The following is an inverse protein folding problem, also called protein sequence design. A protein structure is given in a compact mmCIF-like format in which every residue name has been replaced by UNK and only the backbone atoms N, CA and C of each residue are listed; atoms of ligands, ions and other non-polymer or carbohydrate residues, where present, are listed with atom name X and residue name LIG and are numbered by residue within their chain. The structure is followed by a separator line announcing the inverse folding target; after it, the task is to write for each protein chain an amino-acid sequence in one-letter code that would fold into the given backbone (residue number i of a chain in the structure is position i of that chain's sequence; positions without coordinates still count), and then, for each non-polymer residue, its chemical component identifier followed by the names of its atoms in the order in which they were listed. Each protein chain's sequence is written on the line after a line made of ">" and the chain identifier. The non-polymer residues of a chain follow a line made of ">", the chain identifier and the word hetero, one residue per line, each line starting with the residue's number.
data_IF_524740570844
#
_entry.id   IF_524740570844
#
_cell.length_a   1.000
_cell.length_b   1.000
_cell.length_c   1.000
_cell.angle_alpha   90.00
_cell.angle_beta   90.00
_cell.angle_gamma   90.00
#
_symmetry.space_group_name_H-M   'P 1'
#
loop_
_entity.id
_entity.type
_entity.pdbx_description
1 polymer ?
#
# COMPACT_ATOMS: atom_id res chain seq x y z
N UNK A 1 -0.55 -55.82 -0.92
CA UNK A 1 0.10 -55.11 -2.11
C UNK A 1 -0.03 -53.54 -1.76
N UNK A 2 0.47 -52.51 -1.28
CA UNK A 2 0.58 -51.17 -0.98
C UNK A 2 1.52 -50.85 -1.75
N UNK A 3 1.56 -50.49 -3.21
CA UNK A 3 1.91 -49.71 -4.11
C UNK A 3 2.35 -48.38 -3.68
N UNK A 4 3.62 -48.18 -2.63
CA UNK A 4 4.26 -47.12 -2.47
C UNK A 4 4.55 -46.32 -3.89
N UNK A 5 3.55 -45.39 -4.27
CA UNK A 5 3.81 -44.49 -4.87
C UNK A 5 4.73 -43.50 -4.65
N UNK A 6 6.49 -44.03 -5.14
CA UNK A 6 7.43 -43.18 -4.60
C UNK A 6 6.94 -41.81 -5.07
N UNK A 7 7.09 -40.20 -4.33
CA UNK A 7 6.23 -39.45 -5.36
C UNK A 7 7.28 -38.74 -5.90
N UNK A 8 7.89 -38.36 -7.10
CA UNK A 8 8.84 -37.85 -8.02
C UNK A 8 9.34 -36.54 -7.20
N UNK A 9 9.95 -35.97 -6.93
CA UNK A 9 10.26 -34.72 -6.19
C UNK A 9 10.11 -33.32 -7.40
N UNK A 10 10.04 -34.45 -8.80
CA UNK A 10 9.53 -33.12 -10.20
C UNK A 10 8.29 -32.95 -9.82
N UNK A 11 7.01 -33.69 -9.57
CA UNK A 11 5.75 -33.82 -9.79
C UNK A 11 5.70 -32.35 -8.57
N UNK A 12 6.24 -32.47 -8.07
CA UNK A 12 5.63 -32.07 -6.14
C UNK A 12 6.29 -30.53 -6.37
N UNK A 13 6.83 -29.68 -7.44
CA UNK A 13 7.37 -28.76 -8.24
C UNK A 13 7.02 -28.06 -9.05
N UNK A 14 5.82 -29.17 -9.90
CA UNK A 14 5.49 -28.58 -11.02
C UNK A 14 4.27 -27.83 -10.53
N UNK A 15 4.60 -26.20 -11.38
CA UNK A 15 3.40 -25.01 -11.01
C UNK A 15 2.09 -25.56 -11.15
N UNK A 16 1.35 -26.81 -12.16
CA UNK A 16 0.77 -27.57 -12.92
C UNK A 16 -0.27 -28.13 -11.34
N UNK A 17 0.78 -29.04 -10.31
CA UNK A 17 0.45 -29.80 -9.00
C UNK A 17 -0.19 -28.59 -8.39
N UNK A 18 -0.18 -26.96 -8.09
CA UNK A 18 -0.56 -26.42 -7.58
C UNK A 18 -1.72 -26.12 -6.89
N UNK A 19 -3.06 -26.83 -5.98
CA UNK A 19 -4.06 -26.91 -5.88
C UNK A 19 -4.48 -25.47 -5.77
N UNK A 20 -4.06 -24.29 -5.30
CA UNK A 20 -4.41 -23.20 -5.70
C UNK A 20 -5.33 -22.59 -7.66
N UNK A 21 -4.32 -23.18 -8.04
CA UNK A 21 -3.87 -22.93 -9.51
C UNK A 21 -5.63 -23.92 -10.16
N UNK A 22 -5.88 -25.10 -9.27
CA UNK A 22 -7.17 -26.10 -9.90
C UNK A 22 -7.87 -25.20 -9.34
N UNK A 23 -8.33 -24.60 -8.26
CA UNK A 23 -9.36 -24.51 -7.66
C UNK A 23 -9.49 -23.03 -8.64
N UNK A 24 -8.53 -22.22 -8.96
CA UNK A 24 -8.88 -21.30 -9.83
C UNK A 24 -8.81 -21.66 -11.40
N UNK A 25 -8.85 -22.56 -11.46
CA UNK A 25 -9.31 -22.78 -13.22
C UNK A 25 -10.59 -23.88 -13.04
N UNK A 26 -11.35 -24.45 -11.87
CA UNK A 26 -12.54 -24.95 -11.51
C UNK A 26 -13.38 -23.89 -11.60
N UNK A 27 -12.97 -22.32 -10.58
CA UNK A 27 -14.13 -21.79 -10.64
C UNK A 27 -14.61 -20.64 -12.11
N UNK A 28 -13.33 -20.97 -12.64
CA UNK A 28 -13.28 -20.46 -14.10
C UNK A 28 -14.27 -20.77 -14.86
N UNK A 29 -14.50 -22.26 -14.52
CA UNK A 29 -14.73 -23.28 -16.00
C UNK A 29 -16.66 -23.63 -15.13
N UNK A 30 -17.16 -23.80 -13.95
CA UNK A 30 -17.86 -23.51 -13.59
C UNK A 30 -18.86 -22.81 -13.58
N UNK A 31 -18.33 -21.40 -13.70
CA UNK A 31 -19.45 -20.43 -14.18
C UNK A 31 -20.00 -19.87 -15.01
N UNK A 32 -19.48 -21.19 -16.50
CA UNK A 32 -19.75 -20.79 -17.82
C UNK A 32 -19.99 -21.99 -18.34
N UNK A 33 -19.99 -23.38 -17.87
CA UNK A 33 -20.78 -24.62 -18.74
C UNK A 33 -21.34 -25.36 -17.12
N UNK A 34 -22.30 -26.19 -17.75
CA UNK A 34 -23.25 -26.91 -16.77
C UNK A 34 -22.23 -27.77 -15.80
N UNK A 35 -23.25 -27.70 -14.50
CA UNK A 35 -22.10 -29.01 -13.54
C UNK A 35 -21.51 -30.22 -14.10
N UNK A 36 -22.05 -30.67 -15.13
CA UNK A 36 -21.90 -32.13 -15.52
C UNK A 36 -20.61 -32.06 -16.36
N UNK A 37 -20.34 -30.71 -16.94
CA UNK A 37 -19.27 -30.85 -17.75
C UNK A 37 -17.79 -29.88 -17.63
N UNK A 38 -18.28 -29.23 -15.90
CA UNK A 38 -17.10 -29.08 -15.00
C UNK A 38 -15.80 -29.81 -14.98
N UNK A 39 -15.62 -30.94 -14.60
CA UNK A 39 -14.77 -31.64 -14.11
C UNK A 39 -14.23 -32.38 -15.44
N UNK A 40 -14.63 -32.58 -16.71
CA UNK A 40 -14.20 -33.23 -17.92
C UNK A 40 -13.54 -31.98 -18.31
N UNK A 41 -13.92 -30.15 -18.82
CA UNK A 41 -13.47 -29.54 -18.89
C UNK A 41 -12.11 -29.34 -18.19
N UNK A 42 -12.47 -29.42 -16.61
CA UNK A 42 -10.86 -28.77 -15.72
C UNK A 42 -9.70 -30.58 -16.75
N UNK A 43 -10.40 -31.38 -16.53
CA UNK A 43 -9.62 -32.75 -16.90
C UNK A 43 -8.58 -32.24 -18.53
N UNK A 44 -9.44 -32.16 -19.50
CA UNK A 44 -9.17 -31.73 -20.66
C UNK A 44 -8.08 -30.56 -21.03
N UNK A 45 -8.38 -29.59 -20.10
CA UNK A 45 -7.73 -28.52 -19.81
C UNK A 45 -6.16 -28.55 -19.63
N UNK A 46 -6.35 -29.76 -18.07
CA UNK A 46 -5.18 -29.74 -17.70
C UNK A 46 -4.10 -31.26 -18.32
N UNK A 47 -4.54 -32.25 -19.21
CA UNK A 47 -4.12 -32.90 -20.20
C UNK A 47 -3.54 -32.42 -21.23
N UNK A 48 -4.58 -31.29 -21.93
CA UNK A 48 -3.76 -30.50 -22.73
C UNK A 48 -2.43 -29.71 -22.38
N UNK A 49 -2.57 -28.97 -21.29
CA UNK A 49 -1.64 -28.10 -20.69
C UNK A 49 -0.38 -29.37 -20.38
N UNK A 50 -0.64 -30.73 -19.90
CA UNK A 50 0.53 -31.38 -19.51
C UNK A 50 1.35 -32.22 -20.89
N UNK A 51 0.53 -31.92 -21.72
CA UNK A 51 0.95 -32.38 -23.36
C UNK A 51 1.55 -31.63 -24.23
N UNK A 52 1.88 -29.74 -23.46
CA UNK A 52 2.25 -29.07 -24.58
C UNK A 52 3.80 -28.70 -24.16
N UNK A 53 4.62 -28.72 -24.94
CA UNK A 53 5.68 -28.94 -25.00
C UNK A 53 6.64 -27.52 -24.56
N UNK A 54 5.70 -26.21 -25.22
CA UNK A 54 6.02 -24.73 -24.32
C UNK A 54 5.14 -24.24 -23.06
N UNK A 55 5.03 -24.72 -22.52
CA UNK A 55 4.09 -24.51 -21.56
C UNK A 55 5.28 -22.69 -20.35
N UNK A 56 4.13 -21.96 -20.09
CA UNK A 56 5.30 -21.08 -19.32
C UNK A 56 5.74 -21.60 -18.32
N UNK A 57 6.30 -21.25 -17.49
CA UNK A 57 7.30 -21.59 -16.19
C UNK A 57 6.96 -20.79 -15.18
N UNK A 58 6.63 -19.81 -15.52
CA UNK A 58 6.33 -18.56 -14.63
C UNK A 58 4.57 -18.93 -14.09
N UNK A 59 4.20 -18.78 -12.98
CA UNK A 59 2.79 -18.69 -12.16
C UNK A 59 1.95 -18.12 -13.06
N UNK A 60 2.23 -16.84 -13.25
CA UNK A 60 1.40 -15.86 -13.59
C UNK A 60 1.19 -16.02 -14.96
N UNK A 61 1.79 -16.46 -15.72
CA UNK A 61 1.99 -16.59 -16.97
C UNK A 61 1.06 -17.78 -17.89
N UNK A 62 1.66 -18.37 -16.44
CA UNK A 62 1.24 -20.40 -16.86
C UNK A 62 -0.80 -20.16 -16.42
N UNK A 63 -0.64 -19.42 -15.04
CA UNK A 63 -2.15 -19.03 -15.37
C UNK A 63 -3.09 -18.41 -16.39
N UNK A 64 -2.57 -17.43 -16.96
CA UNK A 64 -3.21 -16.73 -18.52
C UNK A 64 -3.40 -17.75 -19.13
N UNK A 65 -1.99 -18.53 -19.85
CA UNK A 65 -2.01 -19.57 -20.84
C UNK A 65 -3.20 -20.32 -20.61
N UNK A 66 -3.12 -21.32 -18.98
CA UNK A 66 -4.46 -21.88 -18.87
C UNK A 66 -5.82 -21.67 -19.20
N UNK A 67 -5.79 -20.03 -18.49
CA UNK A 67 -6.83 -19.40 -19.01
C UNK A 67 -7.26 -19.42 -20.42
N UNK A 68 -6.57 -19.00 -21.32
CA UNK A 68 -6.08 -19.24 -22.39
C UNK A 68 -7.27 -20.49 -23.43
N UNK A 69 -6.26 -21.80 -23.07
CA UNK A 69 -6.79 -23.00 -23.06
C UNK A 69 -8.54 -23.26 -22.79
N UNK A 70 -8.86 -23.01 -21.59
CA UNK A 70 -10.26 -23.24 -21.19
C UNK A 70 -11.25 -22.32 -21.55
N UNK A 71 -10.84 -21.07 -21.76
CA UNK A 71 -11.96 -20.66 -22.98
C UNK A 71 -12.27 -21.24 -24.13
N UNK A 72 -11.11 -21.42 -24.98
CA UNK A 72 -11.52 -22.71 -26.14
C UNK A 72 -12.28 -23.83 -25.34
N UNK A 73 -12.22 -24.39 -24.66
CA UNK A 73 -12.74 -25.59 -24.45
C UNK A 73 -14.07 -25.37 -23.85
N UNK A 74 -14.41 -24.00 -23.36
CA UNK A 74 -15.77 -23.36 -22.90
C UNK A 74 -16.43 -23.26 -23.88
N UNK A 75 -15.86 -22.59 -25.36
CA UNK A 75 -16.56 -22.18 -26.22
C UNK A 75 -16.94 -23.69 -27.27
N UNK A 76 -15.62 -24.94 -27.02
CA UNK A 76 -16.38 -26.41 -27.70
C UNK A 76 -17.51 -26.84 -26.76
N UNK A 77 -17.60 -26.64 -25.78
CA UNK A 77 -18.20 -27.06 -24.78
C UNK A 77 -20.06 -26.39 -25.36
N UNK A 78 -20.65 -25.51 -25.30
CA UNK A 78 -21.23 -24.54 -26.24
C UNK A 78 -21.92 -24.67 -27.26
N UNK A 79 -21.02 -25.11 -28.52
CA UNK A 79 -20.73 -25.49 -29.50
C UNK A 79 -21.51 -27.16 -30.26
N UNK A 80 -21.53 -27.66 -28.89
CA UNK A 80 -21.74 -29.14 -29.19
C UNK A 80 -23.63 -29.47 -28.27
N UNK A 81 -23.95 -28.38 -27.45
CA UNK A 81 -25.15 -28.56 -26.49
C UNK A 81 -25.78 -27.83 -28.04
N UNK A 82 -25.14 -26.71 -28.24
CA UNK A 82 -26.74 -26.36 -29.87
C UNK A 82 -26.50 -27.31 -31.19
N UNK A 83 -25.61 -28.20 -31.04
CA UNK A 83 -25.45 -29.67 -32.39
C UNK A 83 -26.40 -30.47 -32.07
N UNK A 84 -26.41 -30.99 -30.86
CA UNK A 84 -27.16 -32.25 -30.18
C UNK A 84 -28.57 -31.78 -29.60
N UNK A 85 -29.38 -32.25 -30.46
CA UNK A 85 -30.62 -32.39 -30.00
C UNK A 85 -30.53 -32.59 -28.26
N UNK A 86 -31.42 -31.78 -27.42
CA UNK A 86 -31.29 -31.98 -26.10
C UNK A 86 -32.31 -33.42 -25.63
N UNK A 87 -31.29 -34.08 -25.50
CA UNK A 87 -32.17 -35.32 -25.19
C UNK A 87 -32.61 -35.13 -23.65
N UNK A 88 -33.61 -35.50 -23.13
CA UNK A 88 -34.49 -34.77 -21.61
C UNK A 88 -34.21 -36.13 -20.78
N UNK A 89 -32.52 -35.28 -20.68
CA UNK A 89 -31.83 -36.04 -19.59
C UNK A 89 -32.71 -35.50 -18.59
N UNK A 90 -32.60 -36.48 -17.33
CA UNK A 90 -33.42 -35.79 -16.09
C UNK A 90 -32.59 -34.55 -15.55
N UNK A 91 -33.86 -33.74 -15.28
CA UNK A 91 -33.27 -31.80 -15.11
C UNK A 91 -32.08 -32.64 -13.74
N UNK A 92 -30.77 -32.78 -13.97
CA UNK A 92 -29.62 -32.64 -12.65
C UNK A 92 -29.54 -31.19 -12.49
N UNK A 93 -30.15 -30.84 -11.22
CA UNK A 93 -29.84 -29.73 -10.52
C UNK A 93 -28.80 -28.83 -10.71
N UNK A 94 -29.28 -27.90 -11.52
CA UNK A 94 -27.63 -27.16 -11.76
C UNK A 94 -27.01 -26.20 -10.46
N UNK A 95 -26.15 -26.98 -9.85
CA UNK A 95 -26.15 -25.93 -8.49
C UNK A 95 -25.37 -25.00 -8.51
N UNK A 96 -26.44 -24.16 -7.82
CA UNK A 96 -26.65 -22.72 -7.88
C UNK A 96 -25.58 -21.94 -8.23
N UNK A 97 -25.54 -20.62 -8.69
CA UNK A 97 -24.67 -19.94 -9.18
C UNK A 97 -24.43 -19.06 -8.16
N UNK A 98 -23.54 -19.16 -7.32
CA UNK A 98 -23.15 -18.06 -5.92
C UNK A 98 -24.12 -16.84 -6.38
N UNK A 99 -24.64 -16.44 -5.07
CA UNK A 99 -25.60 -14.81 -4.60
C UNK A 99 -25.32 -13.86 -5.46
N UNK A 100 -24.00 -13.84 -5.51
CA UNK A 100 -23.48 -12.31 -6.55
C UNK A 100 -23.75 -12.52 -7.25
N UNK A 101 -23.45 -13.48 -8.73
CA UNK A 101 -23.14 -13.73 -9.39
C UNK A 101 -24.48 -14.02 -10.42
N UNK A 102 -25.85 -14.73 -9.78
CA UNK A 102 -27.25 -14.18 -9.60
C UNK A 102 -27.65 -13.18 -9.83
N UNK A 103 -27.58 -12.12 -8.74
CA UNK A 103 -27.67 -10.47 -8.50
C UNK A 103 -27.00 -9.72 -9.84
N UNK A 104 -25.78 -9.98 -10.03
CA UNK A 104 -25.25 -9.66 -11.61
C UNK A 104 -26.02 -9.66 -12.42
N UNK A 105 -26.39 -11.10 -12.48
CA UNK A 105 -27.04 -11.32 -14.03
C UNK A 105 -28.72 -10.87 -14.01
N UNK A 106 -29.38 -10.84 -12.86
CA UNK A 106 -30.58 -10.45 -12.44
C UNK A 106 -30.73 -8.78 -12.62
N UNK A 107 -29.53 -8.63 -12.04
CA UNK A 107 -29.05 -6.15 -12.05
C UNK A 107 -29.04 -6.52 -14.17
N UNK A 108 -28.34 -7.01 -14.53
CA UNK A 108 -28.27 -7.30 -15.75
C UNK A 108 -29.04 -7.34 -16.79
N UNK A 109 -29.94 -7.99 -16.43
CA UNK A 109 -31.51 -8.79 -17.06
C UNK A 109 -32.03 -7.58 -16.75
N UNK A 110 -32.75 -6.88 -15.89
CA UNK A 110 -33.37 -6.02 -14.88
C UNK A 110 -33.12 -4.83 -15.87
N UNK A 111 -31.70 -4.51 -15.54
CA UNK A 111 -31.03 -2.82 -16.46
C UNK A 111 -31.61 -2.93 -18.32
N UNK A 112 -30.94 -4.21 -18.51
CA UNK A 112 -31.23 -4.58 -20.40
C UNK A 112 -32.52 -4.39 -21.09
N UNK A 113 -33.62 -4.46 -20.19
CA UNK A 113 -35.22 -4.53 -20.24
C UNK A 113 -35.41 -6.04 -20.40
N UNK A 114 -36.77 -6.58 -20.07
CA UNK A 114 -37.24 -7.79 -19.94
C UNK A 114 -37.47 -8.60 -21.25
N UNK A 115 -37.38 -7.90 -22.24
CA UNK A 115 -37.26 -8.52 -23.59
C UNK A 115 -36.32 -9.53 -23.79
N UNK A 116 -36.94 -10.63 -24.61
CA UNK A 116 -36.46 -12.35 -25.09
C UNK A 116 -35.45 -11.25 -25.60
N UNK A 117 -35.08 -10.42 -26.51
CA UNK A 117 -33.89 -9.77 -27.57
C UNK A 117 -32.83 -9.14 -26.83
N UNK A 118 -33.48 -8.55 -25.42
CA UNK A 118 -32.21 -8.11 -24.41
C UNK A 118 -31.55 -8.98 -23.74
N UNK A 119 -31.93 -10.48 -23.41
CA UNK A 119 -31.53 -11.43 -23.04
C UNK A 119 -30.52 -12.41 -23.83
N UNK A 120 -31.30 -12.45 -24.86
CA UNK A 120 -30.42 -13.03 -26.11
C UNK A 120 -29.62 -12.20 -26.44
N UNK A 121 -29.67 -11.13 -26.54
CA UNK A 121 -28.17 -10.28 -26.83
C UNK A 121 -27.10 -10.30 -24.99
N UNK A 122 -27.72 -10.59 -24.15
CA UNK A 122 -26.49 -11.08 -23.37
C UNK A 122 -26.00 -12.37 -23.21
N UNK A 123 -26.88 -13.14 -23.39
CA UNK A 123 -26.01 -14.87 -24.10
C UNK A 123 -24.81 -14.53 -25.32
N UNK A 124 -25.38 -14.21 -25.71
CA UNK A 124 -23.95 -13.61 -26.97
C UNK A 124 -22.85 -13.07 -26.58
N UNK A 125 -23.21 -11.81 -25.82
CA UNK A 125 -22.23 -11.55 -24.54
C UNK A 125 -21.28 -11.98 -23.82
N UNK A 126 -22.19 -12.75 -23.63
CA UNK A 126 -21.25 -14.16 -22.34
C UNK A 126 -20.58 -15.18 -23.07
N UNK A 127 -21.03 -15.81 -24.23
CA UNK A 127 -20.53 -16.56 -25.05
C UNK A 127 -19.33 -15.74 -25.72
N UNK A 128 -19.06 -14.94 -26.32
CA UNK A 128 -18.28 -13.95 -26.71
C UNK A 128 -17.04 -13.40 -25.42
N UNK A 129 -17.04 -13.55 -24.39
CA UNK A 129 -16.59 -13.08 -23.31
C UNK A 129 -15.53 -14.57 -23.02
N UNK A 130 -16.56 -15.62 -23.16
CA UNK A 130 -15.63 -16.83 -23.53
C UNK A 130 -14.85 -17.35 -24.32
N UNK A 131 -15.01 -16.73 -25.58
CA UNK A 131 -13.67 -17.01 -26.50
C UNK A 131 -14.73 -17.27 -27.72
N UNK A 132 -16.16 -17.25 -28.08
CA UNK A 132 -16.87 -17.68 -29.26
C UNK A 132 -16.86 -16.01 -29.98
N UNK A 133 -16.76 -16.79 -31.28
CA UNK A 133 -16.85 -15.33 -32.15
C UNK A 133 -18.18 -14.92 -32.36
N UNK A 134 -18.49 -13.64 -32.77
CA UNK A 134 -19.47 -13.12 -33.09
C UNK A 134 -20.36 -13.46 -34.48
N UNK A 135 -19.38 -14.26 -35.14
CA UNK A 135 -20.04 -14.61 -36.78
C UNK A 135 -20.26 -16.22 -36.63
N UNK A 136 -19.91 -16.77 -35.34
CA UNK A 136 -19.81 -17.85 -35.46
C UNK A 136 -21.62 -18.10 -34.44
N UNK A 137 -21.68 -17.35 -33.49
CA UNK A 137 -22.53 -17.32 -32.90
C UNK A 137 -23.81 -17.13 -34.26
N UNK A 138 -23.56 -15.90 -34.67
CA UNK A 138 -24.54 -15.40 -35.46
C UNK A 138 -24.88 -16.98 -36.65
N UNK A 139 -24.09 -17.55 -37.26
CA UNK A 139 -24.42 -18.33 -38.45
C UNK A 139 -25.17 -19.36 -37.33
N UNK A 140 -24.53 -19.84 -35.78
CA UNK A 140 -25.69 -20.61 -35.03
C UNK A 140 -27.12 -20.20 -34.86
N UNK A 141 -26.93 -19.07 -34.91
CA UNK A 141 -28.50 -18.47 -34.19
C UNK A 141 -29.24 -18.10 -35.39
N UNK A 142 -28.53 -18.33 -36.66
CA UNK A 142 -29.06 -18.22 -38.07
C UNK A 142 -29.40 -16.93 -38.00
N UNK A 143 -28.82 -15.94 -37.79
CA UNK A 143 -29.18 -14.29 -37.82
C UNK A 143 -27.95 -13.40 -38.40
N UNK A 144 -28.30 -12.42 -38.80
CA UNK A 144 -27.21 -12.18 -40.03
C UNK A 144 -25.82 -11.77 -39.04
N UNK A 145 -24.69 -11.83 -39.71
CA UNK A 145 -23.33 -11.07 -38.19
C UNK A 145 -23.73 -9.80 -38.29
N UNK A 146 -23.97 -8.97 -38.78
CA UNK A 146 -23.84 -7.45 -39.01
C UNK A 146 -25.37 -7.47 -37.75
N UNK A 147 -26.24 -7.82 -37.68
CA UNK A 147 -27.48 -7.69 -36.44
C UNK A 147 -26.89 -8.26 -35.34
N UNK A 148 -26.04 -9.06 -34.90
CA UNK A 148 -25.76 -9.65 -33.66
C UNK A 148 -24.51 -8.81 -33.28
N UNK A 149 -23.65 -7.97 -34.37
CA UNK A 149 -22.64 -7.10 -33.81
C UNK A 149 -23.44 -5.54 -33.47
N UNK A 150 -24.04 -5.40 -34.39
CA UNK A 150 -25.10 -4.26 -33.77
C UNK A 150 -25.63 -4.19 -32.58
N UNK A 151 -26.42 -4.89 -32.25
CA UNK A 151 -27.11 -5.32 -31.21
C UNK A 151 -26.35 -5.40 -30.03
N UNK A 152 -25.16 -5.93 -29.96
CA UNK A 152 -23.79 -6.30 -28.88
C UNK A 152 -23.63 -5.12 -28.60
N UNK A 153 -23.21 -4.34 -29.95
CA UNK A 153 -22.45 -2.87 -29.46
C UNK A 153 -23.58 -1.72 -29.03
N UNK A 154 -24.56 -1.99 -29.38
CA UNK A 154 -25.97 -0.86 -28.94
C UNK A 154 -25.71 -1.33 -27.17
N UNK A 155 -25.86 -2.78 -27.09
CA UNK A 155 -26.47 -2.96 -25.57
C UNK A 155 -25.15 -2.89 -24.86
N UNK A 156 -23.75 -2.72 -25.12
CA UNK A 156 -22.39 -2.02 -24.49
C UNK A 156 -22.84 -0.86 -24.40
N UNK A 157 -23.01 0.42 -25.42
CA UNK A 157 -23.31 1.36 -25.49
C UNK A 157 -23.95 1.58 -24.03
N UNK A 158 -25.41 1.36 -24.50
CA UNK A 158 -26.13 1.69 -23.37
C UNK A 158 -25.85 1.03 -22.08
N UNK A 159 -25.33 0.00 -21.63
CA UNK A 159 -24.80 -0.25 -20.23
C UNK A 159 -23.46 0.89 -19.78
N UNK A 160 -22.63 1.27 -20.72
CA UNK A 160 -21.36 1.95 -20.33
C UNK A 160 -22.09 3.64 -20.09
N UNK A 161 -22.97 4.01 -20.59
CA UNK A 161 -23.80 5.33 -20.46
C UNK A 161 -24.41 5.30 -19.01
N UNK A 162 -25.02 4.10 -19.08
CA UNK A 162 -25.57 4.04 -17.47
C UNK A 162 -24.70 3.67 -16.07
N UNK A 163 -23.57 3.11 -16.20
CA UNK A 163 -22.39 3.18 -15.37
C UNK A 163 -21.83 4.20 -14.75
N UNK A 164 -21.41 4.84 -16.65
CA UNK A 164 -20.50 6.18 -16.58
C UNK A 164 -21.08 7.22 -15.15
N UNK A 165 -22.24 7.42 -15.20
CA UNK A 165 -23.20 8.53 -14.07
C UNK A 165 -22.95 7.86 -12.80
N UNK A 166 -23.15 6.53 -12.70
CA UNK A 166 -23.26 5.75 -11.25
C UNK A 166 -21.12 6.19 -10.93
N UNK A 167 -20.60 5.78 -11.35
CA UNK A 167 -19.29 5.87 -11.09
C UNK A 167 -19.11 7.35 -11.20
N UNK A 168 -19.53 8.35 -11.85
CA UNK A 168 -19.08 9.70 -11.46
C UNK A 168 -19.91 10.32 -10.06
N UNK A 169 -21.25 10.06 -9.46
CA UNK A 169 -21.70 9.88 -8.48
C UNK A 169 -20.25 9.32 -7.13
N UNK A 170 -20.04 8.24 -7.25
CA UNK A 170 -19.23 7.43 -6.09
C UNK A 170 -17.77 7.89 -6.46
N UNK A 171 -17.49 8.66 -7.61
CA UNK A 171 -15.93 9.53 -7.34
C UNK A 171 -16.17 11.14 -6.85
N UNK A 172 -17.44 11.62 -7.08
CA UNK A 172 -17.63 12.70 -6.27
C UNK A 172 -17.77 12.36 -4.79
N UNK A 173 -18.72 11.40 -4.48
CA UNK A 173 -18.68 11.55 -2.95
C UNK A 173 -17.14 11.04 -2.28
N UNK A 174 -16.34 10.04 -2.67
CA UNK A 174 -15.20 9.59 -2.72
C UNK A 174 -13.96 10.89 -2.73
N UNK A 175 -14.13 11.97 -3.63
CA UNK A 175 -13.28 12.99 -3.23
C UNK A 175 -14.09 14.05 -2.58
N UNK A 176 -15.34 14.32 -2.47
CA UNK A 176 -15.93 14.81 -1.07
C UNK A 176 -14.93 14.32 0.16
N UNK A 177 -15.04 13.19 0.12
CA UNK A 177 -14.90 12.34 1.79
C UNK A 177 -13.57 12.62 2.06
N UNK A 178 -12.54 12.82 0.72
CA UNK A 178 -10.82 13.09 0.61
C UNK A 178 -10.90 14.54 1.53
N UNK A 179 -11.48 15.49 0.85
CA UNK A 179 -11.66 16.61 1.09
C UNK A 179 -11.81 16.85 2.21
N UNK A 180 -13.14 16.42 3.30
CA UNK A 180 -13.82 15.86 4.33
C UNK A 180 -12.32 15.82 5.40
N UNK A 181 -11.76 15.06 4.92
CA UNK A 181 -10.24 14.41 5.79
C UNK A 181 -9.43 15.04 5.50
N UNK A 182 -9.21 15.88 4.49
CA UNK A 182 -8.03 16.84 4.20
C UNK A 182 -8.16 17.84 5.08
N UNK A 183 -9.51 17.96 5.33
CA UNK A 183 -10.02 19.86 6.18
C UNK A 183 -9.84 19.10 7.72
N UNK A 184 -10.33 17.37 8.24
CA UNK A 184 -9.88 17.08 9.62
C UNK A 184 -9.04 16.75 9.88
N UNK A 185 -8.13 16.83 8.71
CA UNK A 185 -5.90 16.21 8.82
C UNK A 185 -5.65 18.04 8.97
N UNK A 186 -5.89 18.87 8.51
CA UNK A 186 -5.83 19.48 8.58
C UNK A 186 -4.59 20.44 9.76
N UNK A 187 -3.62 20.03 10.19
CA UNK A 187 -3.25 20.06 11.83
C UNK A 187 -3.81 21.29 12.03
N UNK A 188 -4.06 21.84 13.00
CA UNK A 188 -4.73 23.13 14.20
C UNK A 188 -3.18 23.17 13.91
N UNK A 189 -2.62 24.67 13.39
CA UNK A 189 -1.79 25.61 13.32
C UNK A 189 -1.54 25.14 14.90
N UNK A 190 -0.33 24.85 15.42
CA UNK A 190 0.32 24.54 16.64
C UNK A 190 0.21 25.72 17.28
N UNK A 191 -0.75 26.01 18.30
CA UNK A 191 -0.96 26.88 18.69
C UNK A 191 0.37 27.94 19.03
N UNK A 192 0.48 29.18 18.69
CA UNK A 192 1.72 29.78 18.02
C UNK A 192 2.97 29.44 19.30
N UNK A 193 3.84 28.69 19.01
CA UNK A 193 4.85 28.26 19.73
C UNK A 193 5.47 28.97 20.57
N UNK A 194 4.96 29.49 21.84
CA UNK A 194 5.84 30.67 22.47
C UNK A 194 7.10 29.98 22.45
N UNK A 195 7.69 31.19 21.42
CA UNK A 195 8.78 31.81 20.77
C UNK A 195 9.47 31.51 22.54
N UNK A 196 10.62 30.64 22.65
CA UNK A 196 11.66 30.62 23.72
C UNK A 196 11.59 31.64 23.98
N UNK A 197 11.30 32.45 25.27
CA UNK A 197 11.59 33.54 25.30
C UNK A 197 13.25 33.28 25.77
N UNK A 198 13.49 34.00 25.27
CA UNK A 198 15.13 34.66 25.11
C UNK A 198 15.23 34.96 26.72
N UNK A 199 16.57 34.26 27.39
CA UNK A 199 16.42 34.01 28.59
C UNK A 199 16.40 35.83 28.82
N UNK A 200 15.63 35.48 30.42
CA UNK A 200 15.69 36.80 30.85
C UNK A 200 17.42 37.55 30.81
N UNK A 201 18.26 38.52 30.82
CA UNK A 201 19.29 38.39 31.07
C UNK A 201 18.93 38.06 32.41
N UNK A 202 19.96 37.42 33.18
CA UNK A 202 20.25 37.08 34.12
C UNK A 202 20.16 38.32 35.04
N UNK A 203 19.89 37.97 36.47
CA UNK A 203 19.04 39.32 37.36
C UNK A 203 20.57 39.61 37.33
N UNK A 204 21.01 40.89 37.10
CA UNK A 204 22.15 42.00 36.70
C UNK A 204 22.87 41.33 38.53
N UNK A 205 23.55 41.34 38.67
CA UNK A 205 24.75 41.00 40.14
C UNK A 205 24.40 42.02 40.49
N UNK A 206 23.40 42.07 41.67
CA UNK A 206 23.03 43.06 42.34
C UNK A 206 24.37 43.82 42.70
N UNK A 207 24.32 45.25 42.52
CA UNK A 207 25.27 45.84 42.84
C UNK A 207 25.71 46.27 44.19
N UNK A 208 26.29 45.30 44.96
CA UNK A 208 26.12 45.65 46.57
C UNK A 208 27.00 47.31 46.41
N UNK A 209 26.30 47.92 47.36
CA UNK A 209 26.83 48.77 47.87
C UNK A 209 28.14 48.89 48.06
N UNK A 210 29.68 49.76 47.87
CA UNK A 210 30.78 49.98 48.28
C UNK A 210 30.63 49.64 49.89
N UNK A 211 29.74 50.48 50.74
CA UNK A 211 29.76 49.85 52.03
C UNK A 211 29.31 48.77 52.57
N UNK A 212 28.43 47.68 51.90
CA UNK A 212 28.03 46.46 52.34
C UNK A 212 29.78 45.59 51.85
N UNK A 213 30.34 45.55 50.62
CA UNK A 213 31.58 45.22 50.70
C UNK A 213 32.72 45.42 51.55
N UNK A 214 32.90 46.31 51.80
CA UNK A 214 33.62 47.01 52.82
C UNK A 214 33.30 46.18 54.09
N UNK A 215 31.87 46.22 54.66
CA UNK A 215 31.93 45.18 55.78
C UNK A 215 32.20 43.94 55.44
N UNK A 216 32.02 43.48 54.52
CA UNK A 216 31.89 41.93 54.28
C UNK A 216 33.54 41.66 54.47
N UNK A 217 34.69 42.98 53.70
CA UNK A 217 35.71 42.54 53.74
C UNK A 217 36.18 42.52 55.16
N UNK A 218 35.46 42.97 56.15
CA UNK A 218 35.56 43.69 57.50
C UNK A 218 35.84 42.45 58.45
N UNK A 219 34.66 41.46 58.37
CA UNK A 219 34.12 40.54 59.01
C UNK A 219 35.15 39.62 58.43
N UNK A 220 35.23 39.41 57.15
CA UNK A 220 36.59 38.53 56.81
C UNK A 220 37.73 38.39 57.42
N UNK A 221 38.86 39.70 57.45
CA UNK A 221 39.26 39.57 58.01
C UNK A 221 39.52 39.50 59.63
N UNK A 222 38.35 39.81 60.18
CA UNK A 222 38.31 39.76 61.69
C UNK A 222 37.72 37.97 62.11
N UNK A 223 37.49 36.94 61.18
CA UNK A 223 37.07 35.74 60.76
C UNK A 223 38.62 34.99 60.88
N UNK A 224 39.49 35.45 59.93
CA UNK A 224 41.01 35.04 59.58
C UNK A 224 41.93 34.99 60.79
N UNK A 225 41.81 36.78 61.51
CA UNK A 225 42.62 36.73 62.20
C UNK A 225 42.17 35.94 63.59
N UNK A 226 40.75 35.92 63.68
CA UNK A 226 40.60 34.76 64.82
C UNK A 226 40.79 33.62 64.77
N UNK A 227 40.60 33.10 63.36
CA UNK A 227 41.69 31.14 62.79
C UNK A 227 42.44 31.54 63.84
N UNK A 228 43.55 32.53 63.40
CA UNK A 228 45.17 32.57 63.48
C UNK A 228 45.88 32.96 64.62
N UNK A 229 44.94 32.74 65.46
CA UNK A 229 45.64 33.20 66.95
C UNK A 229 46.43 31.72 67.30
N UNK A 230 47.67 32.22 67.04
CA UNK A 230 48.98 30.79 68.16
C UNK A 230 48.60 30.70 69.22
N UNK A 231 48.82 29.58 69.69
CA UNK A 231 48.25 29.40 71.37
C UNK A 231 49.66 29.59 71.21
N UNK A 232 50.10 30.31 72.19
CA UNK A 232 51.21 30.38 73.00
C UNK A 232 51.77 30.00 74.43
N UNK A 233 52.51 28.69 73.93
CA UNK A 233 53.11 28.40 75.35
C UNK A 233 54.43 28.10 74.47
N UNK A 234 55.64 28.00 76.11
CA UNK A 234 57.05 27.75 75.00
C UNK A 234 57.37 26.39 74.76
N UNK A 235 58.89 26.10 74.40
CA UNK A 235 60.19 26.54 74.81
C UNK A 235 61.25 26.10 73.48
N UNK A 236 62.20 27.06 73.70
CA UNK A 236 63.75 26.86 73.40
C UNK A 236 64.19 26.00 72.01
N UNK A 237 65.51 27.29 71.77
CA UNK A 237 66.45 26.84 71.06
C UNK A 237 66.68 26.04 69.14
N UNK A 238 67.35 26.37 68.24
CA UNK A 238 68.23 27.70 68.21
C UNK A 238 68.29 27.69 66.44
N UNK A 239 68.54 28.95 65.84
CA UNK A 239 69.47 29.39 64.88
C UNK A 239 70.26 28.48 63.98
N UNK A 240 71.22 28.61 62.47
CA UNK A 240 70.02 29.81 61.53
C UNK A 240 70.48 29.77 60.21
N UNK A 241 70.22 30.24 59.58
CA UNK A 241 70.50 31.15 58.72
C UNK A 241 70.31 30.61 56.86
N UNK A 242 69.38 31.15 55.89
CA UNK A 242 69.23 30.64 54.57
C UNK A 242 68.77 32.30 53.33
N UNK A 243 69.27 32.95 53.59
CA UNK A 243 68.36 34.38 53.13
C UNK A 243 68.85 34.65 51.40
N UNK A 244 67.71 34.25 50.82
CA UNK A 244 67.73 34.58 49.39
C UNK A 244 66.63 35.33 48.50
N UNK A 245 66.98 36.35 48.23
CA UNK A 245 66.19 37.46 47.70
C UNK A 245 65.98 37.09 46.12
N UNK A 246 65.13 37.02 45.38
CA UNK A 246 64.81 37.34 44.03
C UNK A 246 63.28 37.94 43.94
N UNK A 247 63.10 38.69 43.74
CA UNK A 247 63.26 39.35 42.82
C UNK A 247 62.12 39.66 41.77
N UNK A 248 61.37 40.78 41.90
CA UNK A 248 60.11 40.56 40.75
C UNK A 248 60.49 39.99 39.34
N UNK A 249 59.33 39.79 38.63
CA UNK A 249 59.10 40.15 37.23
C UNK A 249 58.00 39.94 36.63
N UNK A 250 57.36 41.00 36.00
CA UNK A 250 56.46 41.61 35.30
C UNK A 250 55.63 40.55 34.38
N UNK A 251 54.29 40.78 34.51
CA UNK A 251 53.87 39.55 33.34
C UNK A 251 53.51 40.70 32.18
N UNK A 252 53.88 39.82 30.92
CA UNK A 252 53.65 40.55 29.33
C UNK A 252 52.33 40.64 29.00
N UNK A 253 52.15 41.95 28.04
CA UNK A 253 50.85 42.11 27.66
C UNK A 253 50.08 41.11 27.02
N UNK A 254 48.80 40.45 27.04
CA UNK A 254 48.14 39.66 25.65
C UNK A 254 47.56 40.50 24.61
N UNK A 255 48.01 40.00 23.20
CA UNK A 255 47.48 40.40 21.91
C UNK A 255 45.66 40.72 21.40
N UNK A 256 45.39 41.78 20.81
CA UNK A 256 44.23 41.81 20.45
C UNK A 256 43.82 41.15 19.24
N UNK A 257 42.40 41.07 19.93
CA UNK A 257 41.68 39.92 18.61
C UNK A 257 40.93 41.44 17.31
N UNK A 258 41.36 40.89 16.66
CA UNK A 258 40.84 41.84 15.38
C UNK A 258 39.64 41.22 14.81
N UNK A 259 39.17 42.38 14.53
CA UNK A 259 37.45 42.45 13.85
C UNK A 259 37.49 41.37 12.37
N UNK A 260 36.05 40.75 12.86
CA UNK A 260 35.76 40.63 11.20
C UNK A 260 34.78 41.17 10.45
N UNK A 261 34.83 41.47 9.17
CA UNK A 261 34.13 42.28 8.07
C UNK A 261 32.48 42.23 8.23
N UNK A 262 31.52 42.84 8.26
CA UNK A 262 30.22 42.67 7.71
C UNK A 262 30.15 42.20 6.14
N UNK A 263 29.02 41.13 6.18
CA UNK A 263 28.39 41.31 5.07
C UNK A 263 27.25 42.19 4.61
N UNK A 264 27.08 43.06 3.58
CA UNK A 264 26.28 43.75 3.07
C UNK A 264 25.61 42.99 2.38
N UNK A 265 24.21 42.62 2.51
CA UNK A 265 23.16 42.58 1.37
C UNK A 265 22.30 43.19 1.25
N UNK A 266 22.13 44.41 0.02
CA UNK A 266 20.89 44.64 -0.72
C UNK A 266 21.26 44.57 -2.07
N UNK A 267 20.35 44.78 -3.26
CA UNK A 267 18.91 44.53 -3.27
C UNK A 267 18.86 45.43 -4.71
N UNK A 268 17.71 44.75 -6.00
CA UNK A 268 16.98 45.34 -6.92
C UNK A 268 18.00 45.60 -8.27
N UNK A 269 17.38 45.44 -9.40
CA UNK A 269 16.40 45.76 -10.17
C UNK A 269 16.67 45.11 -11.11
#
# INVERSE_FOLDING_TARGET
>A
MTLSMSSDPRVANDPLSDPALRRSLEGFVRRRVPASDVDDVVQTVLCDALAAQGRPRDPSDLRRWLLGIARHKVADVHRRAHREPQAELPDLEARPAPIEERELLRWAEQQAGATRDAQKTLDWMTREGDGEKLEEIAAEERVPPARVRQRVSRMRRWMKERWQAEIAATAAVFALALVAWWLFRRPSDPAPEARPEKPLPAPSAEVKSPLEDARALRDRALYDCARARPTRRASTASTPRGRSTRRATEPRPWPRRGKRPRRRSTARR
#
